data_IF_154188671569
#
_entry.id   IF_154188671569
#
_cell.length_a   1.000
_cell.length_b   1.000
_cell.length_c   1.000
_cell.angle_alpha   90.00
_cell.angle_beta   90.00
_cell.angle_gamma   90.00
#
_symmetry.space_group_name_H-M   'P 1'
#
loop_
_entity.id
_entity.type
_entity.pdbx_description
1 polymer ?
#
# COMPACT_ATOMS: atom_id res chain seq x y z
N UNK A 1 -6.92 16.69 -10.42
CA UNK A 1 -6.15 15.73 -9.54
C UNK A 1 -5.63 14.35 -10.35
N UNK A 2 -3.89 14.20 -10.65
CA UNK A 2 -3.47 13.42 -11.65
C UNK A 2 -3.71 11.79 -11.34
N UNK A 3 -3.82 11.52 -10.21
CA UNK A 3 -4.36 10.53 -10.21
C UNK A 3 -5.47 9.72 -10.22
N UNK A 4 -6.23 10.63 -10.09
CA UNK A 4 -8.05 11.11 -10.36
C UNK A 4 -8.09 10.35 -12.08
N UNK A 5 -7.39 11.21 -12.85
CA UNK A 5 -7.53 11.22 -14.25
C UNK A 5 -6.47 10.46 -14.90
N UNK A 6 -5.77 9.78 -14.37
CA UNK A 6 -4.90 8.28 -15.01
C UNK A 6 -5.88 7.41 -14.78
N UNK A 7 -6.58 7.65 -13.14
CA UNK A 7 -7.20 6.03 -12.87
C UNK A 7 -8.71 6.01 -13.54
N UNK A 8 -9.06 7.41 -14.41
CA UNK A 8 -10.24 7.09 -15.41
C UNK A 8 -9.90 6.59 -16.28
N UNK A 9 -8.43 6.55 -16.81
CA UNK A 9 -8.24 5.82 -18.40
C UNK A 9 -8.71 4.36 -18.20
N UNK A 10 -8.43 3.73 -16.79
CA UNK A 10 -9.27 2.17 -17.03
C UNK A 10 -10.62 2.00 -16.27
N UNK A 11 -11.17 3.20 -16.22
CA UNK A 11 -12.95 2.53 -16.02
C UNK A 11 -13.64 1.94 -15.86
N UNK A 12 -13.11 0.73 -17.46
CA UNK A 12 -14.22 -0.20 -17.65
C UNK A 12 -13.38 -1.30 -17.40
N UNK A 13 -12.21 -1.58 -16.88
CA UNK A 13 -11.45 -2.44 -16.02
C UNK A 13 -11.56 -2.98 -14.18
N UNK A 14 -11.60 -3.80 -13.86
CA UNK A 14 -11.50 -3.61 -12.36
C UNK A 14 -9.88 -3.64 -12.07
N UNK A 15 -10.05 -2.81 -10.35
CA UNK A 15 -8.40 -2.11 -10.46
C UNK A 15 -8.48 -3.01 -9.00
N UNK A 16 -7.27 -3.18 -8.33
CA UNK A 16 -6.54 -3.75 -7.10
C UNK A 16 -5.43 -2.54 -7.15
N UNK A 17 -5.67 -1.79 -6.45
CA UNK A 17 -4.96 -0.66 -5.62
C UNK A 17 -4.30 -1.23 -4.28
N UNK A 18 -2.90 -1.32 -4.50
CA UNK A 18 -2.32 -1.51 -3.27
C UNK A 18 -1.44 -0.59 -2.64
N UNK A 19 -1.09 -0.14 -1.59
CA UNK A 19 -1.12 0.79 -1.02
C UNK A 19 -0.54 0.59 0.22
N UNK A 20 1.21 1.42 0.21
CA UNK A 20 2.33 1.26 0.99
C UNK A 20 1.59 2.03 2.32
N UNK A 21 2.22 1.88 3.53
CA UNK A 21 1.31 2.57 4.98
C UNK A 21 2.59 3.80 5.70
N UNK A 22 4.10 3.31 5.19
CA UNK A 22 5.14 3.93 5.93
C UNK A 22 5.15 5.24 4.78
N UNK A 23 5.77 6.64 4.65
CA UNK A 23 5.66 7.15 3.73
C UNK A 23 4.94 7.72 2.78
N UNK A 24 3.62 6.98 2.90
CA UNK A 24 2.76 7.43 1.65
C UNK A 24 1.69 7.93 2.64
N UNK A 25 1.00 7.19 3.93
CA UNK A 25 -0.31 7.42 4.54
C UNK A 25 0.13 7.75 5.93
N UNK A 26 1.02 7.18 6.42
CA UNK A 26 1.87 7.45 8.17
C UNK A 26 2.74 8.15 7.80
N UNK A 27 2.95 9.06 8.22
CA UNK A 27 4.52 9.62 8.01
C UNK A 27 5.89 8.70 8.92
N UNK A 28 7.21 8.82 8.34
CA UNK A 28 8.25 8.06 9.18
C UNK A 28 8.42 8.58 10.05
N UNK A 29 8.96 8.28 11.29
CA UNK A 29 9.20 8.80 12.50
C UNK A 29 10.60 8.21 13.17
N UNK A 30 11.44 8.87 12.34
CA UNK A 30 12.89 8.19 12.93
C UNK A 30 13.03 8.07 14.08
N UNK A 31 12.60 8.88 15.33
CA UNK A 31 13.18 9.44 16.29
C UNK A 31 12.09 8.98 17.35
N UNK A 32 11.12 8.33 17.65
CA UNK A 32 10.43 7.54 18.14
C UNK A 32 10.02 6.39 18.11
N UNK A 33 10.59 5.60 19.53
CA UNK A 33 10.61 4.06 19.73
C UNK A 33 9.13 3.81 20.13
N UNK A 34 7.80 4.95 20.09
CA UNK A 34 6.53 4.68 20.95
C UNK A 34 5.74 3.64 19.97
N UNK A 35 5.96 2.70 19.29
CA UNK A 35 4.98 2.13 18.61
C UNK A 35 4.43 2.67 17.13
N UNK A 36 4.01 1.92 16.23
CA UNK A 36 3.46 2.05 15.24
C UNK A 36 2.23 3.30 15.36
N UNK A 37 1.10 3.19 16.54
CA UNK A 37 -0.01 3.56 17.16
C UNK A 37 0.43 5.16 17.03
N UNK A 38 1.31 5.42 17.46
CA UNK A 38 1.99 7.15 17.53
C UNK A 38 2.26 7.06 15.95
N UNK A 39 2.65 7.13 15.32
CA UNK A 39 2.55 7.81 13.52
C UNK A 39 1.36 8.88 13.21
N UNK A 40 1.92 10.01 12.71
CA UNK A 40 1.24 10.78 11.98
C UNK A 40 0.64 10.62 10.98
N UNK A 41 -0.32 10.72 10.72
CA UNK A 41 -1.43 10.61 9.70
C UNK A 41 -1.18 11.31 8.76
N UNK A 42 -0.78 11.30 7.49
CA UNK A 42 -0.29 12.08 5.87
C UNK A 42 -2.31 12.30 5.61
N UNK A 43 -2.52 13.61 5.99
CA UNK A 43 -4.01 13.09 5.67
C UNK A 43 -4.63 13.52 4.69
N UNK A 44 -3.17 14.45 3.42
CA UNK A 44 -3.71 15.09 2.48
C UNK A 44 -3.90 13.11 1.64
N UNK A 45 -2.95 12.58 1.62
CA UNK A 45 -3.52 11.25 1.16
C UNK A 45 -4.04 10.13 1.32
N UNK A 46 -4.30 10.40 2.67
CA UNK A 46 -5.64 9.70 3.47
C UNK A 46 -7.03 10.24 2.60
N UNK A 47 -7.11 11.27 2.46
CA UNK A 47 -8.17 12.02 2.52
C UNK A 47 -8.35 11.39 0.76
N UNK A 48 -7.45 11.29 -0.57
CA UNK A 48 -7.34 11.27 -1.93
C UNK A 48 -8.05 9.84 -1.63
N UNK A 49 -7.22 8.98 -0.92
CA UNK A 49 -7.46 7.66 -1.44
C UNK A 49 -9.17 6.91 -0.76
N UNK A 50 -9.35 8.20 0.21
CA UNK A 50 -11.09 7.52 0.42
C UNK A 50 -11.42 7.94 -0.59
N UNK A 51 -11.43 9.52 -1.27
CA UNK A 51 -12.38 9.86 -2.66
C UNK A 51 -12.03 8.40 -3.87
N UNK A 52 -11.01 7.81 -4.05
CA UNK A 52 -10.64 7.03 -4.81
C UNK A 52 -11.68 5.50 -4.35
N UNK A 53 -11.58 5.46 -2.97
CA UNK A 53 -12.62 4.44 -2.53
C UNK A 53 -14.23 4.01 -2.45
N UNK A 54 -14.38 5.26 -3.48
CA UNK A 54 -15.72 5.10 -3.94
C UNK A 54 -16.03 5.07 -4.71
N UNK A 55 -14.72 4.86 -5.97
CA UNK A 55 -14.88 4.36 -7.34
C UNK A 55 -15.83 2.76 -7.57
N UNK A 56 -16.49 2.26 -7.87
CA UNK A 56 -16.94 0.75 -7.54
C UNK A 56 -16.13 -0.19 -8.70
N UNK A 57 -15.49 0.17 -9.44
CA UNK A 57 -14.61 -0.52 -9.98
C UNK A 57 -12.82 -0.27 -9.32
N UNK A 58 -12.78 0.13 -8.32
CA UNK A 58 -11.46 0.18 -7.29
C UNK A 58 -11.54 -0.30 -6.51
N UNK A 59 -10.92 -1.28 -5.96
CA UNK A 59 -10.75 -2.19 -4.70
C UNK A 59 -9.03 -1.68 -4.49
N UNK A 60 -9.26 -1.10 -3.09
CA UNK A 60 -8.03 -0.71 -2.17
C UNK A 60 -7.57 -1.54 -1.51
N UNK A 61 -6.53 -2.37 -1.23
CA UNK A 61 -5.48 -2.93 -0.52
C UNK A 61 -4.21 -1.96 0.07
N UNK A 62 -4.22 -2.35 1.43
CA UNK A 62 -2.86 -2.13 2.15
C UNK A 62 -2.01 -2.94 2.25
N UNK A 63 -0.25 -2.88 1.67
CA UNK A 63 0.52 -3.44 0.91
C UNK A 63 1.38 -3.14 1.85
N UNK A 64 2.26 -3.77 3.11
CA UNK A 64 3.09 -3.12 4.05
C UNK A 64 3.73 -4.30 4.61
N UNK A 65 5.04 -4.58 4.74
CA UNK A 65 5.82 -4.98 6.38
C UNK A 65 5.79 -4.45 7.55
N UNK A 66 5.49 -5.55 8.24
CA UNK A 66 6.42 -5.24 10.05
C UNK A 66 7.50 -6.30 10.14
N UNK A 67 8.25 -5.76 11.31
CA UNK A 67 9.37 -6.19 11.76
C UNK A 67 8.85 -7.70 12.72
N UNK A 68 8.45 -7.55 13.72
CA UNK A 68 7.69 -8.46 14.62
C UNK A 68 6.00 -8.13 14.16
N UNK A 69 5.62 -9.89 14.54
CA UNK A 69 4.13 -10.13 14.36
C UNK A 69 3.38 -8.83 15.61
N UNK A 70 3.30 -8.21 16.83
CA UNK A 70 2.94 -7.40 17.05
C UNK A 70 2.78 -6.04 16.29
N UNK A 71 3.61 -5.76 15.42
CA UNK A 71 3.50 -4.42 14.47
C UNK A 71 2.37 -4.83 13.53
N UNK A 72 1.59 -5.97 13.35
CA UNK A 72 0.43 -6.14 12.71
C UNK A 72 -0.98 -5.51 13.50
N UNK A 73 -0.88 -5.86 14.57
CA UNK A 73 -1.76 -5.39 15.48
C UNK A 73 -2.18 -3.75 15.31
N UNK A 74 -0.78 -3.13 15.91
CA UNK A 74 -0.50 -1.68 15.54
C UNK A 74 -0.97 -1.04 14.43
N UNK A 75 -0.33 -1.88 13.30
CA UNK A 75 -0.92 -1.42 11.99
C UNK A 75 -2.41 -1.26 11.92
N UNK A 76 -3.09 -2.46 11.98
CA UNK A 76 -4.27 -2.27 12.30
C UNK A 76 -5.24 -1.59 12.87
N UNK A 77 -4.95 -1.48 14.25
CA UNK A 77 -5.61 -0.45 15.07
C UNK A 77 -5.30 1.09 14.28
N UNK A 78 -4.08 1.37 13.66
CA UNK A 78 -4.07 2.95 13.22
C UNK A 78 -4.65 3.25 12.01
N UNK A 79 -4.81 1.53 10.85
CA UNK A 79 -5.94 2.07 10.18
C UNK A 79 -7.29 2.11 10.53
N UNK A 80 -7.91 2.05 11.18
CA UNK A 80 -8.90 1.35 12.18
C UNK A 80 -9.28 3.42 12.54
N UNK A 81 -8.37 3.80 12.95
CA UNK A 81 -8.11 5.37 13.28
C UNK A 81 -8.43 6.01 11.99
N UNK A 82 -7.15 6.08 11.56
CA UNK A 82 -7.57 6.95 10.46
C UNK A 82 -8.03 6.47 8.90
N UNK A 83 -7.72 5.51 8.78
CA UNK A 83 -8.39 5.08 6.97
C UNK A 83 -8.94 3.87 7.40
N UNK A 84 -10.19 3.71 7.63
CA UNK A 84 -11.14 2.56 8.29
C UNK A 84 -11.47 2.42 6.80
N UNK A 85 -11.86 2.91 5.52
CA UNK A 85 -12.00 2.96 4.57
C UNK A 85 -11.13 1.62 3.98
N UNK A 86 -9.94 1.50 4.52
CA UNK A 86 -9.37 -0.13 3.55
C UNK A 86 -10.12 -1.18 4.98
N UNK A 87 -10.84 -2.45 3.77
CA UNK A 87 -11.51 -3.15 4.59
C UNK A 87 -10.16 -4.36 5.18
N UNK A 88 -10.85 -4.59 6.57
CA UNK A 88 -9.82 -5.63 6.86
C UNK A 88 -9.54 -6.58 6.25
N UNK A 89 -10.40 -7.38 5.36
CA UNK A 89 -10.05 -8.51 4.40
C UNK A 89 -8.57 -7.97 3.32
N UNK A 90 -8.69 -6.49 3.19
CA UNK A 90 -7.25 -6.01 2.28
C UNK A 90 -6.50 -5.22 2.62
N UNK A 91 -6.46 -5.66 3.76
CA UNK A 91 -4.77 -5.18 4.02
C UNK A 91 -4.06 -6.26 4.72
N UNK A 92 -3.23 -6.45 3.87
CA UNK A 92 -1.93 -7.38 3.55
C UNK A 92 -0.83 -6.84 4.24
N UNK A 93 -0.31 -7.01 5.67
CA UNK A 93 0.55 -6.93 6.62
C UNK A 93 1.43 -7.98 6.54
N UNK A 94 2.48 -7.95 5.88
CA UNK A 94 3.51 -9.16 6.10
C UNK A 94 4.28 -9.11 7.43
N UNK A 95 4.30 -9.97 8.10
CA UNK A 95 5.60 -10.01 8.88
C UNK A 95 7.11 -11.01 8.74
N UNK A 96 7.83 -10.33 9.09
CA UNK A 96 9.18 -10.61 8.64
C UNK A 96 9.72 -11.46 9.83
N UNK A 97 9.04 -11.76 10.78
CA UNK A 97 9.38 -12.67 11.73
C UNK A 97 9.67 -14.55 11.28
N UNK A 98 10.26 -14.60 11.27
CA UNK A 98 10.41 -16.21 10.52
C UNK A 98 10.93 -15.97 9.04
N UNK A 99 10.99 -14.85 8.61
CA UNK A 99 12.10 -14.21 7.44
C UNK A 99 12.98 -13.32 7.17
N UNK A 100 13.44 -13.20 8.78
CA UNK A 100 14.90 -12.62 8.49
C UNK A 100 16.00 -11.90 7.66
N UNK A 101 15.99 -12.86 6.69
CA UNK A 101 16.91 -13.19 5.94
C UNK A 101 16.55 -12.45 4.11
N UNK A 102 15.12 -11.50 4.30
CA UNK A 102 14.64 -11.24 3.51
C UNK A 102 14.59 -9.94 3.13
N UNK A 103 13.98 -9.41 2.89
CA UNK A 103 14.07 -7.75 2.44
C UNK A 103 12.76 -7.42 2.71
N UNK A 104 12.16 -6.25 3.09
CA UNK A 104 10.66 -5.87 2.84
C UNK A 104 10.56 -5.92 1.00
N UNK A 105 11.16 -5.28 0.48
CA UNK A 105 11.11 -5.45 -1.59
C UNK A 105 10.94 -6.67 -1.46
N UNK A 106 11.54 -7.62 -1.27
CA UNK A 106 11.31 -9.00 -1.80
C UNK A 106 9.99 -9.75 -1.30
N UNK A 107 9.63 -9.06 0.08
CA UNK A 107 8.82 -9.78 0.74
C UNK A 107 7.37 -9.33 -0.40
N UNK A 108 7.31 -7.91 -0.61
CA UNK A 108 6.21 -7.26 -1.13
C UNK A 108 6.46 -7.94 -2.79
N UNK A 109 7.40 -7.45 -3.40
CA UNK A 109 7.28 -8.35 -4.66
C UNK A 109 7.25 -9.77 -4.82
N UNK A 110 6.93 -10.73 -4.04
CA UNK A 110 7.00 -12.03 -3.96
C UNK A 110 5.41 -11.73 -3.65
N UNK A 111 4.69 -10.98 -2.98
CA UNK A 111 3.52 -11.26 -3.03
C UNK A 111 2.54 -10.90 -4.27
N UNK A 112 3.28 -10.00 -4.58
CA UNK A 112 2.37 -9.44 -5.92
C UNK A 112 2.53 -10.11 -6.87
N UNK A 113 3.81 -11.11 -7.13
CA UNK A 113 3.92 -11.99 -8.14
C UNK A 113 3.18 -13.43 -7.92
N UNK A 114 2.31 -13.51 -6.35
CA UNK A 114 1.73 -14.34 -6.10
C UNK A 114 0.42 -14.39 -6.66
N UNK A 115 -0.09 -13.06 -6.70
CA UNK A 115 -1.35 -12.90 -7.24
C UNK A 115 -1.94 -13.80 -8.13
N UNK A 116 -3.23 -14.43 -8.53
CA UNK A 116 -3.45 -15.03 -9.45
C UNK A 116 -4.51 -13.58 -10.57
N UNK A 117 -3.92 -14.53 -11.76
CA UNK A 117 -4.80 -13.28 -12.94
C UNK A 117 -5.75 -13.38 -12.92
N UNK A 118 -6.86 -12.18 -12.04
CA UNK A 118 -8.53 -12.50 -12.45
C UNK A 118 -8.66 -11.52 -13.64
N UNK A 119 -7.89 -10.93 -14.36
CA UNK A 119 -8.12 -10.00 -15.37
C UNK A 119 -8.38 -8.74 -15.07
N UNK A 120 -7.96 -8.55 -13.24
CA UNK A 120 -7.26 -7.23 -13.00
C UNK A 120 -6.43 -6.05 -13.01
N UNK A 121 -6.62 -5.06 -13.56
CA UNK A 121 -5.39 -4.00 -13.36
C UNK A 121 -4.50 -4.02 -12.18
N UNK A 122 -3.64 -4.40 -11.56
CA UNK A 122 -2.80 -4.07 -10.47
C UNK A 122 -2.11 -2.67 -10.19
N UNK A 123 -2.26 -1.94 -9.34
CA UNK A 123 -1.03 -0.53 -9.45
C UNK A 123 -0.67 -1.08 -8.10
N UNK A 124 0.48 -0.82 -7.42
CA UNK A 124 1.10 -0.53 -6.35
C UNK A 124 1.80 0.94 -6.28
N UNK A 125 1.42 1.51 -5.32
CA UNK A 125 2.20 3.11 -5.08
C UNK A 125 2.78 2.83 -3.48
N UNK A 126 3.81 3.10 -3.62
CA UNK A 126 5.15 3.18 -2.19
C UNK A 126 6.04 4.42 -2.77
N UNK A 127 6.63 4.47 -1.83
CA UNK A 127 7.76 5.58 -1.66
C UNK A 127 8.97 5.04 -1.78
N UNK A 128 9.36 3.49 -1.66
CA UNK A 128 10.54 3.20 -1.82
C UNK A 128 11.09 2.77 -2.96
N UNK A 129 11.60 3.74 -3.70
CA UNK A 129 11.82 3.12 -5.39
C UNK A 129 12.39 1.59 -5.02
N UNK A 130 13.24 0.74 -4.28
CA UNK A 130 13.73 -0.25 -4.37
C UNK A 130 12.75 -1.45 -4.42
N UNK A 131 11.61 -0.97 -3.28
CA UNK A 131 10.32 -1.84 -3.41
C UNK A 131 10.08 -1.74 -4.76
N UNK A 132 9.55 -0.77 -6.04
CA UNK A 132 9.06 -0.56 -6.87
C UNK A 132 9.39 -1.37 -8.33
N UNK A 133 11.08 -1.05 -8.35
CA UNK A 133 12.20 -2.05 -9.02
C UNK A 133 12.11 -3.14 -8.60
N UNK A 134 11.98 -3.89 -7.52
CA UNK A 134 11.99 -5.27 -7.05
C UNK A 134 10.67 -5.73 -7.72
N UNK A 135 9.23 -5.21 -7.56
CA UNK A 135 8.21 -5.48 -7.88
C UNK A 135 8.31 -6.23 -9.49
N UNK A 136 8.80 -4.62 -10.75
CA UNK A 136 9.15 -4.50 -11.69
C UNK A 136 10.06 -5.94 -12.06
N UNK A 137 11.62 -6.37 -11.65
CA UNK A 137 12.29 -7.13 -12.00
C UNK A 137 10.93 -8.64 -11.99
N UNK A 138 10.01 -8.83 -10.80
CA UNK A 138 9.21 -9.88 -10.30
C UNK A 138 7.96 -9.93 -11.82
N UNK A 139 6.96 -9.12 -11.92
CA UNK A 139 5.96 -8.88 -12.37
C UNK A 139 5.79 -7.83 -13.70
N UNK A 140 5.31 -8.07 -15.15
CA UNK A 140 5.50 -7.14 -15.74
C UNK A 140 4.21 -6.61 -16.21
N UNK A 141 3.20 -6.86 -15.50
CA UNK A 141 1.92 -6.37 -15.96
C UNK A 141 1.41 -5.47 -14.73
N UNK A 142 2.50 -4.90 -14.07
CA UNK A 142 2.13 -4.12 -12.32
C UNK A 142 2.03 -3.23 -12.92
N UNK A 143 1.33 -1.56 -12.56
CA UNK A 143 1.32 -0.49 -12.69
C UNK A 143 2.25 0.30 -11.60
N UNK A 144 2.85 0.67 -11.71
CA UNK A 144 4.03 1.40 -10.23
C UNK A 144 4.19 2.65 -10.19
N UNK A 145 3.56 3.76 -9.43
CA UNK A 145 3.50 4.92 -8.94
C UNK A 145 4.07 5.19 -7.35
N UNK A 146 5.25 6.03 -7.61
CA UNK A 146 5.82 6.73 -6.45
C UNK A 146 4.14 7.17 -5.61
N UNK A 147 4.51 7.57 -4.34
CA UNK A 147 3.47 8.17 -3.18
C UNK A 147 3.44 9.55 -3.92
N UNK A 148 4.44 10.31 -4.47
CA UNK A 148 4.17 11.48 -5.24
C UNK A 148 2.92 11.75 -6.04
N UNK A 149 2.23 10.51 -6.17
CA UNK A 149 1.03 10.35 -7.20
C UNK A 149 -0.09 10.85 -6.63
N UNK A 150 -0.25 10.79 -5.16
CA UNK A 150 -0.82 11.14 -4.06
C UNK A 150 -1.12 12.63 -4.07
N UNK A 151 0.12 13.26 -4.15
CA UNK A 151 0.30 14.75 -4.04
C UNK A 151 0.01 15.53 -5.49
N UNK A 152 -1.22 16.54 -4.62
CA UNK A 152 -1.43 17.22 -6.18
C UNK A 152 -0.52 18.74 -6.57
#
# INVERSE_FOLDING_TARGET
MYLEFFLKQFKNNKIKLFVDMDGVIADYDFGNPSGYDQKRPLLSSISKLKEISQYDNIELYILSVCRMSEGINQKNNWLDQYAPFFKKENRVIIDREGNEFQHSKELKANYIKSLKNDGSIIIVIDDDIRVLKEISANSKDVILLKDTALVD
#
